data_IF_428180559004
#
_entry.id   IF_428180559004
#
_cell.length_a   1.000
_cell.length_b   1.000
_cell.length_c   1.000
_cell.angle_alpha   90.00
_cell.angle_beta   90.00
_cell.angle_gamma   90.00
#
_symmetry.space_group_name_H-M   'P 1'
#
loop_
_entity.id
_entity.type
_entity.pdbx_description
1 polymer ?
#
# COMPACT_ATOMS: atom_id res chain seq x y z
N UNK A 1 38.85 -55.48 26.09
CA UNK A 1 40.07 -55.14 27.32
C UNK A 1 39.45 -53.30 27.71
N UNK A 2 38.62 -53.44 28.50
CA UNK A 2 38.88 -52.29 29.60
C UNK A 2 39.26 -51.02 29.57
N UNK A 3 38.42 -50.03 29.80
CA UNK A 3 38.11 -50.47 30.92
C UNK A 3 36.95 -48.91 31.05
N UNK A 4 35.94 -48.67 31.64
CA UNK A 4 34.72 -48.00 32.13
C UNK A 4 35.12 -47.21 33.50
N UNK A 5 35.42 -46.42 33.86
CA UNK A 5 35.27 -45.77 35.04
C UNK A 5 33.66 -44.44 34.75
N UNK A 6 33.00 -45.04 36.29
CA UNK A 6 31.97 -44.76 36.68
C UNK A 6 32.48 -43.47 37.86
N UNK A 7 31.64 -42.66 38.99
CA UNK A 7 31.14 -42.16 39.97
C UNK A 7 31.02 -40.76 39.63
N UNK A 8 30.39 -39.55 40.19
CA UNK A 8 29.52 -40.08 41.26
C UNK A 8 28.36 -39.52 41.02
N UNK A 9 26.91 -39.57 41.08
CA UNK A 9 26.07 -38.48 41.44
C UNK A 9 26.30 -37.37 42.77
N UNK A 10 25.53 -36.70 42.74
CA UNK A 10 24.83 -35.42 43.71
C UNK A 10 23.90 -34.91 43.33
N UNK A 11 23.20 -35.37 44.27
CA UNK A 11 21.99 -35.16 44.90
C UNK A 11 22.28 -33.45 45.34
N UNK A 12 21.01 -33.24 44.60
CA UNK A 12 20.56 -31.39 45.05
C UNK A 12 18.81 -31.05 44.86
N UNK A 13 18.52 -31.43 45.97
CA UNK A 13 16.90 -30.90 46.09
C UNK A 13 16.54 -30.15 45.69
N UNK A 14 15.64 -29.18 44.59
CA UNK A 14 15.37 -28.09 44.27
C UNK A 14 13.76 -28.48 44.22
N UNK A 15 13.30 -27.99 45.28
CA UNK A 15 11.87 -27.88 45.48
C UNK A 15 11.17 -27.31 43.74
N UNK A 16 9.99 -28.47 43.62
CA UNK A 16 8.82 -27.53 42.59
C UNK A 16 7.88 -26.02 43.25
N UNK A 17 8.42 -25.30 43.23
CA UNK A 17 7.65 -24.62 43.45
C UNK A 17 6.68 -24.33 42.23
N UNK A 18 5.47 -25.08 42.63
CA UNK A 18 4.32 -24.16 41.44
C UNK A 18 3.43 -23.27 41.99
N UNK A 19 4.41 -21.99 41.16
CA UNK A 19 3.64 -20.86 41.31
C UNK A 19 2.35 -20.96 40.86
N UNK A 20 1.72 -20.88 41.35
CA UNK A 20 0.21 -20.48 40.86
C UNK A 20 0.08 -18.90 40.52
N UNK A 21 -0.04 -19.01 39.20
CA UNK A 21 -0.01 -17.71 38.49
C UNK A 21 -1.73 -17.47 38.64
N UNK A 22 -2.05 -16.81 39.91
CA UNK A 22 -3.24 -16.03 39.91
C UNK A 22 -3.74 -15.21 39.18
N UNK A 23 -4.55 -15.54 38.15
CA UNK A 23 -5.68 -14.38 37.64
C UNK A 23 -5.74 -13.01 38.53
N UNK A 24 -5.14 -11.60 38.29
CA UNK A 24 -6.01 -11.00 39.34
C UNK A 24 -7.03 -10.47 38.23
N UNK A 25 -8.32 -10.72 38.61
CA UNK A 25 -9.68 -10.09 38.32
C UNK A 25 -9.18 -8.33 38.62
N UNK A 26 -9.53 -7.51 37.68
CA UNK A 26 -9.61 -6.15 37.54
C UNK A 26 -7.87 -5.54 37.29
N UNK A 27 -7.78 -4.98 36.17
CA UNK A 27 -6.79 -3.90 36.01
C UNK A 27 -7.53 -2.70 36.27
N UNK A 28 -7.32 -1.80 37.28
CA UNK A 28 -8.22 -0.24 37.68
C UNK A 28 -7.57 0.76 36.75
N UNK A 29 -8.53 1.15 35.21
CA UNK A 29 -8.20 2.09 34.34
C UNK A 29 -8.72 3.39 35.02
N UNK A 30 -7.33 4.22 34.90
CA UNK A 30 -7.97 5.55 35.38
C UNK A 30 -7.86 5.99 36.90
N UNK A 31 -6.84 6.68 37.19
CA UNK A 31 -7.01 7.87 38.21
C UNK A 31 -7.74 9.14 37.95
N UNK A 32 -8.67 9.35 38.15
CA UNK A 32 -9.45 10.48 38.38
C UNK A 32 -8.65 11.68 38.84
N UNK A 33 -7.86 12.00 38.52
CA UNK A 33 -7.34 13.80 39.11
C UNK A 33 -9.12 14.70 38.65
N UNK A 34 -10.00 14.93 40.06
CA UNK A 34 -10.75 15.80 39.87
C UNK A 34 -10.17 17.37 39.96
N UNK A 35 -10.72 17.73 38.66
CA UNK A 35 -11.93 19.41 38.70
C UNK A 35 -12.25 19.76 37.50
N UNK A 36 -13.79 18.79 37.47
CA UNK A 36 -14.30 19.80 36.53
C UNK A 36 -15.70 19.86 36.70
N UNK A 37 -16.73 20.62 37.37
CA UNK A 37 -17.37 21.24 37.36
C UNK A 37 -18.95 20.55 37.79
N UNK A 38 -19.70 20.44 39.24
CA UNK A 38 -20.48 20.03 38.92
C UNK A 38 -21.93 20.64 38.09
N UNK A 39 -21.81 19.45 36.92
CA UNK A 39 -22.74 20.20 35.86
C UNK A 39 -23.59 18.57 35.72
N UNK A 40 -24.88 17.81 36.22
CA UNK A 40 -25.33 16.89 35.37
C UNK A 40 -25.09 16.46 33.69
N UNK A 41 -24.91 15.52 33.38
CA UNK A 41 -24.84 14.90 31.84
C UNK A 41 -26.41 15.79 31.54
N UNK A 42 -25.50 16.28 30.28
CA UNK A 42 -27.08 16.93 29.65
C UNK A 42 -28.36 16.20 29.44
N UNK A 43 -28.87 16.33 29.91
CA UNK A 43 -30.74 15.57 29.38
C UNK A 43 -31.02 16.12 28.82
N UNK A 44 -31.48 15.05 27.43
CA UNK A 44 -32.32 16.00 26.21
C UNK A 44 -33.87 15.53 26.93
N UNK A 45 -34.36 16.69 27.00
CA UNK A 45 -35.55 16.47 27.14
C UNK A 45 -36.40 16.94 25.96
N UNK A 46 -37.15 16.40 25.34
CA UNK A 46 -37.53 16.77 24.09
C UNK A 46 -38.30 18.01 24.18
N UNK A 47 -38.31 18.95 23.71
CA UNK A 47 -39.06 20.28 23.53
C UNK A 47 -40.55 19.56 23.65
N UNK A 48 -41.28 20.82 24.22
CA UNK A 48 -42.47 20.50 23.85
C UNK A 48 -43.42 20.65 22.91
N UNK A 49 -44.13 20.11 22.15
CA UNK A 49 -44.16 20.29 20.73
C UNK A 49 -45.16 21.82 20.16
N UNK A 50 -44.21 22.93 19.81
CA UNK A 50 -44.57 23.90 19.27
C UNK A 50 -45.76 23.87 17.90
N UNK A 51 -46.66 23.76 18.76
CA UNK A 51 -47.94 23.73 17.94
C UNK A 51 -48.13 25.39 16.63
N UNK A 52 -46.65 24.90 16.21
CA UNK A 52 -46.86 25.68 14.87
C UNK A 52 -47.61 24.89 13.91
N UNK A 53 -48.72 25.38 13.02
CA UNK A 53 -49.94 24.79 12.06
C UNK A 53 -48.95 24.49 11.02
N UNK A 54 -48.48 23.19 10.92
CA UNK A 54 -47.58 22.31 9.67
C UNK A 54 -48.95 21.49 9.55
N UNK A 55 -49.73 21.62 8.35
CA UNK A 55 -50.35 21.44 7.00
C UNK A 55 -50.11 19.36 7.73
N UNK A 56 -51.05 18.83 8.13
CA UNK A 56 -50.98 17.48 8.43
C UNK A 56 -50.20 17.30 6.85
N UNK A 57 -48.85 16.50 7.26
CA UNK A 57 -48.22 15.51 6.18
C UNK A 57 -49.48 14.41 5.69
N UNK A 58 -49.95 14.36 4.52
CA UNK A 58 -50.19 13.37 4.38
C UNK A 58 -49.79 11.74 4.72
N UNK A 59 -50.27 11.13 5.21
CA UNK A 59 -49.42 9.39 5.78
C UNK A 59 -48.90 8.99 4.31
N UNK A 60 -47.71 8.70 4.19
CA UNK A 60 -47.11 8.65 3.20
C UNK A 60 -48.05 7.37 2.73
N UNK A 61 -48.43 7.75 1.16
CA UNK A 61 -49.05 6.84 0.63
C UNK A 61 -48.61 5.28 0.40
N UNK A 62 -49.20 4.09 0.96
CA UNK A 62 -48.95 2.66 1.66
C UNK A 62 -48.86 2.61 -0.08
N UNK A 63 -47.38 2.58 -0.88
CA UNK A 63 -47.26 1.98 -1.84
C UNK A 63 -47.11 0.28 -1.77
N UNK A 64 -47.95 -0.09 -1.85
CA UNK A 64 -47.72 -1.31 -1.94
C UNK A 64 -47.32 -2.47 -3.19
N UNK A 65 -45.81 -3.10 -2.61
CA UNK A 65 -44.67 -3.34 -3.33
C UNK A 65 -44.65 -4.90 -3.54
N UNK A 66 -44.34 -5.31 -4.47
CA UNK A 66 -44.58 -6.47 -5.12
C UNK A 66 -43.41 -7.28 -5.32
N UNK A 67 -43.28 -8.59 -5.84
CA UNK A 67 -42.12 -8.76 -5.76
C UNK A 67 -41.64 -8.80 -7.46
N UNK A 68 -40.52 -7.91 -7.56
CA UNK A 68 -40.11 -7.57 -9.40
C UNK A 68 -38.75 -9.19 -9.48
N UNK A 69 -39.60 -9.37 -10.91
CA UNK A 69 -38.90 -10.61 -11.79
C UNK A 69 -38.31 -9.97 -12.77
N UNK A 70 -38.43 -8.89 -13.27
CA UNK A 70 -37.84 -8.41 -14.51
C UNK A 70 -36.68 -7.25 -14.82
N UNK A 71 -35.52 -7.50 -15.01
CA UNK A 71 -34.14 -6.50 -14.44
C UNK A 71 -34.88 -5.08 -15.11
N UNK A 72 -34.35 -4.01 -14.14
CA UNK A 72 -34.74 -2.65 -14.16
C UNK A 72 -33.29 -2.14 -14.93
N UNK A 73 -33.61 -1.03 -15.94
CA UNK A 73 -32.12 -0.54 -16.58
C UNK A 73 -31.56 -0.09 -15.21
N UNK A 74 -30.14 -0.35 -15.10
CA UNK A 74 -29.09 -0.64 -15.95
C UNK A 74 -28.72 -1.85 -15.99
N UNK A 75 -29.39 -2.92 -15.50
CA UNK A 75 -28.89 -4.23 -14.98
C UNK A 75 -29.62 -5.35 -15.84
N UNK A 76 -29.34 -6.27 -16.29
CA UNK A 76 -29.61 -7.32 -17.47
C UNK A 76 -28.96 -8.77 -16.92
N UNK A 77 -29.60 -9.79 -17.24
CA UNK A 77 -29.06 -11.22 -17.36
C UNK A 77 -28.53 -11.74 -18.99
N UNK A 78 -27.30 -11.86 -18.85
CA UNK A 78 -26.38 -12.03 -20.30
C UNK A 78 -26.23 -13.59 -20.04
N UNK A 79 -25.90 -13.73 -21.24
CA UNK A 79 -25.69 -15.32 -21.82
C UNK A 79 -24.38 -15.80 -21.49
N UNK A 80 -23.41 -14.91 -21.21
CA UNK A 80 -21.82 -15.22 -20.56
C UNK A 80 -22.21 -15.00 -19.27
N UNK A 81 -22.63 -14.45 -18.42
CA UNK A 81 -23.22 -14.80 -16.72
C UNK A 81 -24.84 -14.72 -16.85
N UNK A 82 -25.12 -15.99 -17.07
CA UNK A 82 -26.41 -15.98 -16.77
C UNK A 82 -27.19 -16.06 -14.98
N UNK A 83 -25.98 -16.28 -13.92
CA UNK A 83 -26.29 -16.13 -13.08
C UNK A 83 -25.28 -15.39 -12.17
N UNK A 84 -25.64 -14.40 -11.24
CA UNK A 84 -26.90 -14.43 -10.94
C UNK A 84 -28.08 -13.47 -11.47
N UNK A 85 -29.28 -13.86 -11.65
CA UNK A 85 -30.33 -12.98 -12.86
C UNK A 85 -29.90 -11.29 -12.17
N UNK A 86 -29.88 -10.71 -13.05
CA UNK A 86 -29.78 -9.35 -13.23
C UNK A 86 -28.06 -8.45 -12.63
N UNK A 87 -27.50 -9.56 -12.49
CA UNK A 87 -26.31 -9.15 -11.81
C UNK A 87 -25.32 -8.14 -12.70
N UNK A 88 -25.82 -8.48 -14.09
CA UNK A 88 -24.82 -7.29 -15.00
C UNK A 88 -25.36 -6.24 -14.83
N UNK A 89 -24.09 -4.95 -14.44
CA UNK A 89 -24.49 -3.88 -14.68
C UNK A 89 -24.11 -3.42 -16.12
N UNK A 90 -24.85 -2.70 -17.10
CA UNK A 90 -24.81 -2.39 -18.14
C UNK A 90 -23.83 -1.06 -18.55
N UNK A 91 -23.93 -0.13 -17.37
CA UNK A 91 -23.15 0.83 -17.34
C UNK A 91 -21.19 0.78 -17.47
N UNK A 92 -21.48 0.08 -16.42
CA UNK A 92 -19.97 -0.28 -16.37
C UNK A 92 -19.25 -1.54 -16.53
N UNK A 93 -20.24 -2.66 -16.91
CA UNK A 93 -19.52 -4.04 -17.50
C UNK A 93 -18.64 -3.70 -18.74
N UNK A 94 -17.21 -4.22 -19.33
CA UNK A 94 -16.74 -4.07 -20.16
C UNK A 94 -16.79 -5.18 -21.16
N UNK A 95 -17.58 -5.62 -20.56
CA UNK A 95 -18.12 -7.09 -21.62
C UNK A 95 -19.71 -7.32 -21.99
N UNK A 96 -20.17 -6.12 -21.65
CA UNK A 96 -21.58 -6.00 -21.75
C UNK A 96 -22.26 -4.73 -21.49
N UNK A 97 -21.22 -3.72 -22.05
CA UNK A 97 -21.52 -2.33 -22.30
C UNK A 97 -22.98 -1.76 -23.19
N UNK A 98 -23.79 -1.64 -21.88
CA UNK A 98 -25.07 -1.02 -22.68
C UNK A 98 -26.03 -1.86 -23.25
N UNK A 99 -25.22 -2.92 -23.85
CA UNK A 99 -25.88 -4.24 -23.75
C UNK A 99 -25.02 -5.46 -23.72
N UNK A 100 -26.25 -6.72 -23.44
CA UNK A 100 -25.44 -7.80 -23.46
C UNK A 100 -24.65 -8.45 -24.44
N UNK A 101 -23.73 -8.57 -24.64
CA UNK A 101 -22.34 -9.28 -25.41
C UNK A 101 -21.71 -7.83 -26.07
N UNK A 102 -22.05 -6.67 -25.72
CA UNK A 102 -21.41 -5.42 -26.68
C UNK A 102 -19.94 -5.27 -25.73
N UNK A 103 -19.40 -6.33 -26.06
CA UNK A 103 -17.75 -5.98 -25.14
C UNK A 103 -17.08 -4.77 -25.71
N UNK A 104 -16.46 -3.36 -24.68
CA UNK A 104 -15.29 -2.78 -24.93
C UNK A 104 -14.13 -3.36 -25.67
N UNK A 105 -13.94 -3.02 -26.74
CA UNK A 105 -12.49 -3.63 -27.47
C UNK A 105 -11.09 -3.06 -26.94
N UNK A 106 -10.09 -3.42 -26.61
CA UNK A 106 -9.29 -3.07 -26.64
C UNK A 106 -8.32 -2.81 -27.98
N UNK A 107 -7.71 -1.70 -28.71
CA UNK A 107 -7.00 -1.43 -30.11
C UNK A 107 -5.50 -1.43 -29.32
N UNK A 108 -5.02 -2.32 -28.79
CA UNK A 108 -3.67 -2.67 -28.03
C UNK A 108 -2.65 -2.58 -29.14
N UNK A 109 -2.54 -2.95 -30.71
CA UNK A 109 -1.57 -2.05 -31.90
C UNK A 109 -1.48 -0.86 -31.56
N UNK A 110 -2.62 -0.18 -30.94
CA UNK A 110 -1.90 1.32 -31.38
C UNK A 110 -2.32 1.70 -29.88
N UNK A 111 -2.13 1.22 -28.81
CA UNK A 111 -1.85 1.62 -27.27
C UNK A 111 -3.10 1.97 -26.65
N UNK A 112 -4.59 1.87 -27.60
CA UNK A 112 -5.43 2.15 -26.98
C UNK A 112 -6.27 1.00 -26.30
N UNK A 113 -6.83 1.22 -25.26
CA UNK A 113 -7.87 0.37 -24.49
C UNK A 113 -9.36 0.89 -24.46
N UNK A 114 -10.43 0.33 -24.17
CA UNK A 114 -11.73 1.03 -23.87
C UNK A 114 -12.28 0.66 -22.29
N UNK A 115 -12.82 1.10 -21.79
CA UNK A 115 -13.86 0.83 -20.72
C UNK A 115 -15.39 1.48 -20.69
N UNK A 116 -16.12 0.68 -19.94
CA UNK A 116 -17.40 0.76 -20.02
C UNK A 116 -17.83 2.12 -18.78
N UNK A 117 -17.95 3.37 -19.93
CA UNK A 117 -18.55 4.78 -18.65
C UNK A 117 -19.98 5.07 -19.24
N UNK A 118 -21.55 4.86 -18.20
CA UNK A 118 -22.13 5.64 -18.34
C UNK A 118 -23.19 4.61 -19.78
N UNK A 119 -22.82 3.52 -19.77
CA UNK A 119 -23.23 2.15 -21.04
C UNK A 119 -22.66 2.68 -22.21
N UNK A 120 -21.78 3.22 -22.43
CA UNK A 120 -20.92 3.46 -23.95
C UNK A 120 -19.39 2.94 -23.71
N UNK A 121 -18.81 2.35 -24.64
CA UNK A 121 -16.95 2.08 -24.55
C UNK A 121 -16.58 3.52 -24.81
N UNK A 122 -15.84 3.65 -23.60
CA UNK A 122 -15.30 4.95 -23.67
C UNK A 122 -13.78 4.60 -24.75
N UNK A 123 -13.10 5.12 -25.16
CA UNK A 123 -11.56 5.08 -25.74
C UNK A 123 -10.94 5.76 -24.53
N UNK A 124 -9.76 5.07 -24.34
CA UNK A 124 -8.38 5.78 -23.46
C UNK A 124 -7.15 5.10 -24.14
N UNK A 125 -6.30 5.86 -23.08
CA UNK A 125 -4.93 5.31 -23.45
C UNK A 125 -4.32 4.42 -22.37
N UNK A 126 -3.16 2.85 -23.01
CA UNK A 126 -2.81 2.28 -22.03
C UNK A 126 -1.94 3.16 -21.69
N UNK A 127 -1.59 2.38 -20.06
CA UNK A 127 -0.17 2.67 -19.49
C UNK A 127 0.27 1.10 -19.37
N UNK A 128 1.57 0.99 -19.32
CA UNK A 128 1.96 -0.72 -19.78
C UNK A 128 3.07 -0.42 -18.46
N UNK A 129 2.78 -1.28 -17.70
CA UNK A 129 4.17 -1.37 -16.74
C UNK A 129 4.72 -2.56 -16.64
N UNK A 130 6.37 -2.16 -16.57
CA UNK A 130 6.87 -2.91 -16.91
C UNK A 130 7.89 -3.48 -16.03
N UNK A 131 8.53 -4.30 -15.64
CA UNK A 131 9.84 -4.59 -14.54
C UNK A 131 11.18 -3.31 -14.41
N UNK A 132 11.21 -3.13 -16.54
CA UNK A 132 11.96 -2.14 -16.74
C UNK A 132 11.80 -0.54 -16.87
N UNK A 133 10.44 -0.48 -16.21
CA UNK A 133 9.60 0.96 -16.35
C UNK A 133 8.32 0.71 -16.90
N UNK A 134 7.77 2.04 -16.31
CA UNK A 134 6.63 2.29 -17.17
C UNK A 134 6.48 3.01 -18.19
N UNK A 135 5.56 2.69 -19.37
CA UNK A 135 5.30 3.11 -20.46
C UNK A 135 3.74 4.05 -20.89
N UNK A 136 3.96 5.43 -20.48
CA UNK A 136 2.05 5.77 -20.64
C UNK A 136 2.11 6.34 -22.05
N UNK A 137 0.96 5.97 -22.30
CA UNK A 137 1.13 6.49 -24.03
C UNK A 137 -0.16 7.73 -23.80
N UNK A 138 -0.39 8.34 -25.08
CA UNK A 138 -1.34 9.78 -25.07
C UNK A 138 -1.52 10.04 -26.58
N UNK A 139 -2.67 10.19 -26.99
CA UNK A 139 -2.85 10.36 -27.72
C UNK A 139 -2.05 11.98 -28.15
N UNK A 140 -1.41 12.74 -28.62
CA UNK A 140 -0.71 13.89 -28.85
C UNK A 140 -0.89 14.82 -29.87
N UNK A 141 -1.78 14.31 -31.11
CA UNK A 141 -2.13 14.41 -32.21
C UNK A 141 -3.84 15.24 -32.18
N UNK A 142 -4.21 14.51 -31.25
CA UNK A 142 -5.24 14.93 -30.71
C UNK A 142 -6.74 13.66 -31.70
N UNK A 143 -5.93 12.53 -32.62
CA UNK A 143 -6.64 12.00 -33.21
C UNK A 143 -6.85 10.42 -33.54
N UNK A 144 -8.25 10.15 -32.87
CA UNK A 144 -8.35 8.90 -32.29
C UNK A 144 -8.22 7.83 -33.29
N UNK A 145 -8.05 7.65 -34.47
CA UNK A 145 -8.08 7.00 -35.51
C UNK A 145 -6.75 6.55 -35.68
N UNK A 146 -5.91 6.90 -35.26
CA UNK A 146 -3.97 6.39 -34.91
C UNK A 146 -4.18 5.84 -33.59
N UNK A 147 -4.45 6.10 -32.68
CA UNK A 147 -4.15 5.22 -31.31
C UNK A 147 -4.01 6.13 -30.35
N UNK A 148 -2.76 6.14 -29.35
CA UNK A 148 -2.06 6.59 -28.53
C UNK A 148 -0.58 6.29 -29.16
N UNK A 149 -0.36 7.11 -29.85
CA UNK A 149 1.28 7.07 -30.51
C UNK A 149 2.59 7.09 -29.49
N UNK A 150 1.92 8.05 -28.36
CA UNK A 150 3.49 8.72 -28.09
C UNK A 150 3.34 8.44 -26.53
N UNK A 151 4.70 7.57 -25.99
CA UNK A 151 5.32 7.48 -24.93
C UNK A 151 5.66 8.68 -24.21
N UNK A 152 4.91 9.43 -23.49
CA UNK A 152 5.17 10.65 -23.19
C UNK A 152 6.46 10.10 -21.58
N UNK A 153 6.87 9.29 -21.37
CA UNK A 153 8.14 8.73 -20.84
C UNK A 153 9.85 8.63 -21.39
N UNK A 154 9.54 8.99 -22.46
CA UNK A 154 10.77 8.29 -23.41
C UNK A 154 10.42 9.58 -24.48
N UNK A 155 9.73 10.32 -24.78
CA UNK A 155 9.48 10.95 -26.07
C UNK A 155 10.18 12.26 -25.59
N UNK A 156 11.02 12.61 -26.02
CA UNK A 156 11.44 14.01 -26.05
C UNK A 156 10.40 15.37 -26.15
N UNK A 157 9.90 15.35 -27.39
CA UNK A 157 8.65 16.16 -27.55
C UNK A 157 7.72 16.14 -27.38
N UNK A 158 7.53 15.33 -26.59
CA UNK A 158 6.07 15.17 -25.44
C UNK A 158 6.38 14.40 -23.80
N UNK A 159 7.63 15.10 -23.46
CA UNK A 159 7.65 14.51 -21.86
C UNK A 159 6.47 15.01 -21.25
N UNK A 160 6.29 13.41 -20.68
CA UNK A 160 5.38 13.75 -19.17
C UNK A 160 4.28 13.90 -19.43
N UNK A 161 3.97 15.07 -20.37
CA UNK A 161 2.61 15.60 -20.99
C UNK A 161 2.70 15.94 -22.86
N UNK A 162 1.90 15.58 -23.41
CA UNK A 162 1.87 16.08 -25.02
C UNK A 162 2.24 17.65 -24.87
N UNK A 163 3.17 17.80 -25.99
CA UNK A 163 3.35 19.29 -26.63
C UNK A 163 4.84 19.85 -25.02
N UNK A 164 5.41 19.39 -24.64
CA UNK A 164 5.90 19.35 -23.49
C UNK A 164 7.67 18.79 -24.11
N UNK A 165 8.04 19.76 -24.97
CA UNK A 165 9.29 19.31 -25.57
C UNK A 165 10.36 19.90 -24.60
N UNK A 166 11.41 18.73 -24.71
CA UNK A 166 12.70 19.04 -23.99
C UNK A 166 13.83 20.01 -24.92
N UNK A 167 14.66 20.51 -23.67
CA UNK A 167 15.71 21.40 -24.97
C UNK A 167 16.43 20.13 -25.55
N UNK A 168 16.86 21.01 -26.51
CA UNK A 168 17.63 20.14 -28.03
C UNK A 168 18.59 19.67 -27.55
N UNK A 169 18.67 18.07 -27.69
CA UNK A 169 19.66 17.32 -27.23
C UNK A 169 18.74 16.88 -25.41
N UNK A 170 17.99 16.90 -24.95
CA UNK A 170 17.84 16.66 -23.45
C UNK A 170 16.95 15.25 -23.73
N UNK A 171 17.61 14.26 -23.54
CA UNK A 171 16.33 12.90 -23.51
C UNK A 171 15.15 13.19 -22.39
N UNK A 172 14.15 12.59 -22.57
CA UNK A 172 13.47 11.82 -21.67
C UNK A 172 13.09 10.87 -20.76
N UNK A 173 13.47 11.31 -19.61
CA UNK A 173 13.86 10.31 -18.85
C UNK A 173 12.63 10.08 -17.31
N UNK A 174 12.02 9.42 -17.83
CA UNK A 174 10.64 8.91 -16.88
C UNK A 174 9.63 9.78 -16.86
N UNK A 175 9.39 10.25 -18.02
CA UNK A 175 8.22 11.57 -18.01
C UNK A 175 9.38 13.14 -17.51
N UNK A 176 10.14 13.20 -17.56
CA UNK A 176 10.99 14.56 -16.96
C UNK A 176 12.22 14.70 -18.01
N UNK A 177 12.42 15.84 -18.08
CA UNK A 177 13.23 16.32 -19.07
C UNK A 177 14.90 16.49 -18.71
N UNK A 178 15.76 15.75 -19.34
CA UNK A 178 17.05 15.23 -18.26
C UNK A 178 16.94 14.78 -17.05
N UNK A 179 18.53 14.90 -16.58
CA UNK A 179 18.57 14.27 -15.36
C UNK A 179 18.29 15.51 -14.34
N UNK A 180 18.03 14.88 -12.88
CA UNK A 180 18.01 16.11 -11.41
C UNK A 180 19.34 16.91 -11.53
N UNK A 181 20.09 18.23 -10.99
CA UNK A 181 20.59 18.76 -10.77
C UNK A 181 21.93 17.94 -10.28
N UNK A 182 23.26 17.88 -10.70
CA UNK A 182 24.24 16.97 -10.62
C UNK A 182 24.37 15.54 -10.86
N UNK A 183 23.10 14.81 -11.39
CA UNK A 183 23.56 13.81 -12.69
C UNK A 183 23.61 14.11 -13.89
N UNK A 184 24.56 13.25 -13.89
CA UNK A 184 24.85 13.07 -15.92
C UNK A 184 23.75 11.81 -16.48
N UNK A 185 23.44 12.18 -17.67
CA UNK A 185 22.47 10.99 -18.23
C UNK A 185 23.94 10.52 -18.81
N UNK A 186 23.63 9.22 -18.52
CA UNK A 186 24.73 8.11 -19.05
C UNK A 186 23.85 6.68 -19.30
N UNK A 187 23.08 7.37 -21.17
CA UNK A 187 22.32 6.62 -21.49
C UNK A 187 20.89 6.38 -21.45
N UNK A 188 20.43 7.42 -20.68
CA UNK A 188 19.07 7.30 -20.17
C UNK A 188 18.84 6.72 -18.38
N UNK A 189 20.05 6.28 -17.64
CA UNK A 189 20.14 6.14 -16.66
C UNK A 189 20.85 8.24 -15.62
N UNK A 190 19.93 8.39 -14.60
CA UNK A 190 21.14 9.69 -14.21
C UNK A 190 21.96 9.19 -13.69
N UNK A 191 22.83 9.33 -13.38
CA UNK A 191 24.26 8.85 -12.19
C UNK A 191 24.90 10.13 -11.88
N UNK A 192 25.28 9.42 -10.42
CA UNK A 192 26.05 11.02 -10.46
C UNK A 192 27.72 10.50 -10.70
N UNK A 193 28.27 11.19 -11.41
CA UNK A 193 29.45 10.57 -12.16
C UNK A 193 30.40 10.97 -10.94
N UNK A 194 30.47 11.70 -9.56
CA UNK A 194 31.64 12.03 -9.04
C UNK A 194 31.84 11.23 -8.01
N UNK A 195 30.93 10.52 -7.50
CA UNK A 195 30.96 9.55 -6.59
C UNK A 195 30.62 7.88 -7.24
N UNK A 196 30.04 7.69 -8.45
CA UNK A 196 29.45 6.48 -8.94
C UNK A 196 31.28 5.94 -9.50
N UNK A 197 31.77 4.98 -9.01
CA UNK A 197 32.87 4.16 -9.60
C UNK A 197 32.48 3.27 -10.29
N UNK A 198 31.13 2.80 -11.15
CA UNK A 198 31.48 2.73 -12.42
C UNK A 198 31.46 3.70 -13.53
N UNK A 199 31.25 4.99 -12.87
CA UNK A 199 30.69 6.12 -14.27
C UNK A 199 31.62 7.57 -13.79
N UNK A 200 33.07 6.87 -13.16
CA UNK A 200 33.50 8.51 -12.35
C UNK A 200 34.13 9.15 -13.58
N UNK A 201 33.44 10.92 -13.30
CA UNK A 201 34.11 12.00 -14.36
C UNK A 201 33.83 11.77 -15.50
N UNK A 202 32.85 10.64 -15.97
CA UNK A 202 32.12 9.85 -17.35
C UNK A 202 31.46 9.00 -17.19
N UNK A 203 30.58 8.87 -17.99
CA UNK A 203 29.70 7.64 -18.25
C UNK A 203 30.56 6.73 -18.75
N UNK A 204 30.40 5.05 -17.62
CA UNK A 204 30.81 4.15 -18.04
C UNK A 204 32.33 3.74 -17.92
N UNK A 205 33.13 4.90 -16.92
CA UNK A 205 34.45 4.66 -16.87
C UNK A 205 34.42 4.47 -15.59
N UNK A 206 35.05 3.22 -15.33
CA UNK A 206 35.02 2.48 -14.23
C UNK A 206 36.42 2.34 -13.94
N UNK A 207 36.85 2.65 -12.52
CA UNK A 207 37.37 2.91 -11.20
C UNK A 207 38.20 1.84 -11.41
N UNK A 208 39.40 1.56 -11.97
CA UNK A 208 40.78 0.28 -11.53
C UNK A 208 40.71 0.28 -10.46
N UNK A 209 41.34 -0.81 -9.27
CA UNK A 209 42.25 -0.53 -8.60
C UNK A 209 43.49 0.14 -8.57
N UNK A 210 44.80 0.95 -7.44
CA UNK A 210 46.08 1.51 -8.17
C UNK A 210 46.46 0.66 -7.82
N UNK A 211 47.39 0.31 -8.35
CA UNK A 211 48.64 -0.39 -8.34
C UNK A 211 49.37 -0.18 -7.22
N UNK A 212 49.83 0.87 -6.83
CA UNK A 212 50.47 1.65 -5.61
C UNK A 212 49.50 1.91 -4.53
N UNK A 213 48.25 0.72 -4.77
CA UNK A 213 47.52 0.73 -3.52
C UNK A 213 47.99 0.35 -1.91
N UNK A 214 47.61 1.26 -1.07
CA UNK A 214 47.94 1.10 0.64
C UNK A 214 47.94 -0.64 0.65
N UNK A 215 48.56 -1.10 1.29
CA UNK A 215 48.91 -2.61 1.87
C UNK A 215 49.30 -2.80 3.34
N UNK A 216 48.87 -2.75 4.33
CA UNK A 216 46.97 -2.73 4.57
C UNK A 216 46.69 -1.68 3.87
N UNK A 217 45.28 -1.40 3.68
CA UNK A 217 44.03 -0.76 3.44
C UNK A 217 44.08 0.56 4.74
N UNK A 218 43.96 1.56 4.66
CA UNK A 218 43.29 2.26 5.76
C UNK A 218 42.30 1.86 6.66
N UNK A 219 41.94 2.10 7.93
CA UNK A 219 40.64 1.41 8.41
C UNK A 219 39.37 1.97 7.83
N UNK A 220 38.32 1.37 7.59
CA UNK A 220 37.29 1.28 6.52
C UNK A 220 37.31 2.12 5.61
N UNK A 221 38.25 1.91 4.75
CA UNK A 221 38.04 2.72 3.61
C UNK A 221 38.58 2.10 2.58
N UNK A 222 38.54 2.36 1.11
CA UNK A 222 38.65 1.58 -0.10
C UNK A 222 38.99 2.72 -1.10
N UNK A 223 39.28 2.32 -2.24
CA UNK A 223 39.53 3.29 -3.74
C UNK A 223 38.21 3.21 -4.30
N UNK A 224 38.12 4.32 -5.18
CA UNK A 224 36.82 4.33 -5.96
C UNK A 224 37.02 5.54 -6.60
N UNK A 225 35.78 6.25 -7.31
CA UNK A 225 35.42 7.55 -7.44
C UNK A 225 35.03 8.17 -6.50
N UNK A 226 35.74 9.52 -6.75
CA UNK A 226 35.85 10.84 -5.22
C UNK A 226 35.98 12.39 -5.97
N UNK A 227 35.41 13.11 -6.17
CA UNK A 227 35.25 14.65 -6.98
C UNK A 227 35.85 14.39 -8.51
N UNK A 228 35.16 13.29 -9.14
CA UNK A 228 35.80 12.75 -10.46
C UNK A 228 36.37 12.15 -11.27
N UNK A 229 37.01 11.72 -10.01
CA UNK A 229 38.91 11.52 -10.23
C UNK A 229 38.66 9.65 -9.38
N UNK A 230 39.29 8.57 -10.48
CA UNK A 230 39.43 7.35 -10.07
C UNK A 230 40.76 7.07 -9.06
N UNK A 231 40.82 5.98 -8.10
CA UNK A 231 41.72 5.50 -7.37
C UNK A 231 41.85 6.80 -6.20
N UNK A 232 40.95 7.61 -5.80
CA UNK A 232 40.76 8.02 -4.69
C UNK A 232 40.66 7.55 -3.48
N UNK A 233 41.58 7.65 -2.51
CA UNK A 233 41.27 6.49 -1.28
C UNK A 233 39.41 7.21 -0.71
N UNK A 234 38.71 6.86 -0.49
CA UNK A 234 37.07 7.27 0.06
C UNK A 234 37.04 5.93 1.49
N UNK A 235 35.88 6.47 2.44
CA UNK A 235 35.41 5.88 3.50
C UNK A 235 34.55 4.81 2.68
N UNK A 236 34.59 3.82 3.29
CA UNK A 236 33.26 2.58 2.87
C UNK A 236 31.96 3.16 3.76
N UNK A 237 31.02 2.93 3.26
CA UNK A 237 29.67 3.31 3.41
C UNK A 237 29.26 2.91 5.36
N UNK A 238 29.25 4.34 5.49
CA UNK A 238 29.00 4.34 6.91
C UNK A 238 30.06 4.98 8.00
N UNK A 239 30.98 4.95 7.69
CA UNK A 239 32.25 5.78 8.26
C UNK A 239 32.76 6.77 7.39
N UNK A 240 32.98 7.77 8.11
CA UNK A 240 33.92 9.32 8.00
C UNK A 240 34.97 9.14 8.32
N UNK A 241 35.88 10.13 8.07
CA UNK A 241 37.35 10.89 8.27
C UNK A 241 36.93 12.02 8.99
N UNK A 242 36.70 12.33 10.23
CA UNK A 242 36.38 13.28 10.68
C UNK A 242 37.66 13.88 11.47
N UNK A 243 38.68 12.98 11.47
CA UNK A 243 40.09 13.86 11.74
C UNK A 243 41.00 14.46 10.53
N UNK A 244 40.21 14.37 9.09
CA UNK A 244 41.19 14.99 7.81
C UNK A 244 42.18 14.36 7.16
N UNK A 245 42.70 12.99 7.94
CA UNK A 245 43.89 12.53 7.70
C UNK A 245 43.79 11.87 6.63
N UNK A 246 42.90 11.48 5.92
CA UNK A 246 42.52 10.78 4.90
C UNK A 246 43.60 10.40 3.63
N UNK A 247 43.63 12.32 3.58
CA UNK A 247 44.36 13.04 2.23
C UNK A 247 45.78 12.50 2.14
N UNK A 248 46.17 12.34 3.44
CA UNK A 248 47.68 11.53 3.50
C UNK A 248 47.60 10.09 3.45
N UNK A 249 46.96 9.80 2.30
CA UNK A 249 47.15 8.83 2.14
C UNK A 249 47.30 7.21 2.96
N UNK A 250 47.93 6.42 2.61
CA UNK A 250 48.57 5.30 3.42
C UNK A 250 49.13 5.32 4.97
N UNK A 251 49.45 6.76 5.05
CA UNK A 251 49.50 7.11 6.24
C UNK A 251 48.72 7.59 7.44
N UNK A 252 47.09 7.60 6.65
CA UNK A 252 46.35 8.07 7.17
C UNK A 252 45.95 6.45 8.44
N UNK A 253 44.59 7.02 9.53
CA UNK A 253 44.16 6.00 10.41
C UNK A 253 42.97 5.40 9.52
N UNK A 254 42.43 6.55 8.78
CA UNK A 254 41.11 5.91 8.05
C UNK A 254 40.04 6.49 7.81
N UNK A 255 38.91 5.73 8.05
CA UNK A 255 37.71 6.14 8.57
C UNK A 255 37.25 5.73 9.77
N UNK A 256 37.23 5.89 10.74
CA UNK A 256 37.37 5.60 12.40
C UNK A 256 36.35 5.68 12.86
N UNK A 257 35.35 6.63 12.60
CA UNK A 257 33.84 6.98 12.81
C UNK A 257 32.71 6.43 12.05
N UNK A 258 31.91 5.66 13.03
CA UNK A 258 30.91 5.42 12.60
C UNK A 258 29.92 6.10 12.19
N UNK A 259 29.05 6.77 11.09
CA UNK A 259 28.28 7.47 11.20
C UNK A 259 26.82 7.39 11.27
N UNK A 260 26.79 5.59 11.05
CA UNK A 260 25.50 5.41 10.90
C UNK A 260 24.55 5.02 12.50
N UNK A 261 25.47 4.71 13.60
CA UNK A 261 25.29 4.34 14.69
C UNK A 261 25.67 5.07 15.91
N UNK A 262 27.10 5.16 15.52
CA UNK A 262 27.41 6.57 17.05
C UNK A 262 26.63 7.74 17.31
N UNK A 263 26.22 7.73 18.15
CA UNK A 263 24.98 9.13 18.79
C UNK A 263 26.19 10.21 18.69
N UNK A 264 27.40 10.00 18.90
CA UNK A 264 28.07 11.78 18.48
C UNK A 264 28.22 11.98 17.29
N UNK A 265 28.67 11.18 16.17
CA UNK A 265 28.77 11.33 14.72
C UNK A 265 27.44 11.37 13.70
N UNK A 266 26.14 11.43 14.65
CA UNK A 266 25.28 10.66 13.84
C UNK A 266 24.44 11.80 12.64
N UNK A 267 25.36 10.53 11.25
CA UNK A 267 24.92 11.42 9.67
C UNK A 267 26.36 12.15 9.08
N UNK A 268 27.30 12.34 10.06
CA UNK A 268 28.23 13.11 10.37
C UNK A 268 28.82 13.42 11.31
N UNK A 269 30.47 13.65 10.87
CA UNK A 269 30.77 13.78 12.22
C UNK A 269 31.03 15.09 13.23
N UNK A 270 30.84 14.86 14.15
CA UNK A 270 30.39 16.00 15.46
C UNK A 270 28.73 16.48 15.92
N UNK A 271 27.87 15.65 14.95
CA UNK A 271 26.63 15.28 14.53
C UNK A 271 26.21 14.73 16.19
N UNK A 272 26.21 15.49 17.52
CA UNK A 272 25.54 14.75 18.72
C UNK A 272 24.46 14.85 18.65
N UNK A 273 23.69 13.70 19.16
CA UNK A 273 22.51 13.14 19.55
C UNK A 273 21.58 13.67 20.63
N UNK A 274 20.69 14.25 20.90
CA UNK A 274 20.40 14.73 22.40
C UNK A 274 20.16 13.83 23.34
N UNK A 275 20.73 13.83 24.72
CA UNK A 275 20.57 12.97 25.86
C UNK A 275 19.16 12.11 25.88
N UNK A 276 19.23 10.88 25.79
CA UNK A 276 18.66 9.46 25.44
C UNK A 276 17.89 9.29 23.74
N UNK A 277 18.04 10.28 23.12
CA UNK A 277 18.35 9.82 21.29
C UNK A 277 19.27 8.98 21.20
N UNK A 278 19.26 8.02 19.82
CA UNK A 278 19.72 7.08 19.16
C UNK A 278 20.39 7.56 17.81
N UNK A 279 21.65 6.83 17.05
CA UNK A 279 21.77 7.45 16.00
C UNK A 279 21.31 5.94 15.00
N UNK A 280 20.52 6.25 14.14
CA UNK A 280 19.38 5.55 13.38
C UNK A 280 18.89 6.12 12.32
N UNK A 281 19.03 4.94 10.81
CA UNK A 281 18.73 5.42 9.46
C UNK A 281 17.12 4.39 9.70
N UNK A 282 16.02 5.02 8.97
CA UNK A 282 14.58 5.02 8.69
C UNK A 282 14.67 5.04 7.20
N UNK A 283 15.57 5.14 6.55
CA UNK A 283 15.28 5.44 5.08
C UNK A 283 15.92 6.95 4.42
N UNK A 284 15.82 7.47 5.30
CA UNK A 284 16.29 8.99 4.87
C UNK A 284 17.80 9.55 5.00
N UNK A 285 18.30 8.47 5.66
CA UNK A 285 19.95 8.44 5.96
C UNK A 285 19.92 8.59 7.72
N UNK A 286 21.01 8.45 8.11
CA UNK A 286 21.35 8.41 9.46
C UNK A 286 20.93 9.86 10.28
N UNK A 287 20.13 9.44 11.40
CA UNK A 287 19.29 10.67 12.30
C UNK A 287 19.41 10.67 13.62
N UNK A 288 19.53 11.63 14.45
CA UNK A 288 19.22 11.33 15.83
C UNK A 288 17.52 11.77 15.84
N UNK A 289 17.58 10.03 16.41
CA UNK A 289 16.26 9.30 16.89
C UNK A 289 15.80 9.10 18.18
N UNK A 290 14.36 9.05 18.69
CA UNK A 290 14.10 8.60 19.92
C UNK A 290 14.24 7.28 19.68
N UNK A 291 14.18 6.49 20.76
CA UNK A 291 14.31 5.25 20.55
C UNK A 291 12.49 4.12 20.23
N UNK A 292 13.04 3.37 19.69
CA UNK A 292 11.39 3.37 19.16
C UNK A 292 10.49 3.10 19.77
N UNK A 293 10.68 2.69 21.15
CA UNK A 293 9.56 2.53 22.49
C UNK A 293 9.14 3.47 22.98
N UNK A 294 9.92 4.24 22.64
CA UNK A 294 9.74 6.14 22.86
C UNK A 294 8.66 6.64 22.23
N UNK A 295 8.88 6.53 20.87
CA UNK A 295 7.57 6.71 20.21
C UNK A 295 6.74 5.61 19.70
N UNK A 296 6.60 4.93 20.77
CA UNK A 296 5.01 3.49 20.47
C UNK A 296 5.44 2.48 19.23
N UNK A 297 6.69 2.24 19.02
CA UNK A 297 7.31 1.76 17.94
C UNK A 297 8.65 0.02 18.66
N UNK A 298 8.02 -1.22 17.90
CA UNK A 298 9.45 -2.27 17.94
C UNK A 298 10.47 -1.92 17.64
N UNK A 299 11.57 -2.38 17.99
CA UNK A 299 13.07 -2.05 17.78
C UNK A 299 12.82 -3.58 16.51
N UNK A 300 13.04 -3.21 15.24
CA UNK A 300 13.17 -4.60 14.66
C UNK A 300 14.47 -4.76 13.82
N UNK A 301 15.18 -5.59 13.10
CA UNK A 301 16.21 -5.74 12.47
C UNK A 301 16.03 -4.79 11.42
N UNK A 302 15.03 -4.31 10.29
CA UNK A 302 14.45 -3.40 9.61
C UNK A 302 14.55 -1.80 10.15
N UNK A 303 14.84 -1.39 11.44
CA UNK A 303 14.35 -0.57 11.87
C UNK A 303 13.38 -0.12 12.48
N UNK A 304 12.87 0.84 13.65
CA UNK A 304 11.29 1.19 14.02
C UNK A 304 10.56 0.10 13.28
N UNK A 305 9.36 -0.84 13.73
CA UNK A 305 8.56 -0.83 13.05
C UNK A 305 7.27 -0.47 14.02
N UNK A 306 6.45 -0.60 13.22
CA UNK A 306 4.95 -0.35 13.95
C UNK A 306 4.19 -1.63 14.23
N UNK A 307 4.43 -2.94 14.95
CA UNK A 307 4.05 -4.25 15.39
C UNK A 307 1.99 -3.99 15.11
N UNK A 308 1.50 -2.63 15.48
CA UNK A 308 -0.11 -2.75 15.86
C UNK A 308 -1.07 -2.27 14.16
N UNK A 309 -0.01 -1.67 13.15
CA UNK A 309 -0.53 -1.62 12.44
C UNK A 309 0.38 -1.40 10.59
N UNK A 310 1.29 -2.54 11.05
CA UNK A 310 2.24 -2.85 9.82
C UNK A 310 1.90 -3.83 9.08
N UNK A 311 1.24 -4.61 8.46
CA UNK A 311 1.11 -5.44 7.64
C UNK A 311 2.20 -6.48 7.65
N UNK A 312 3.27 -5.93 7.35
CA UNK A 312 4.45 -6.36 7.28
C UNK A 312 5.27 -7.10 8.19
N UNK A 313 4.80 -6.36 9.34
CA UNK A 313 5.18 -6.61 10.82
C UNK A 313 4.71 -6.77 12.16
N UNK A 314 3.19 -7.41 11.60
CA UNK A 314 2.00 -7.68 12.61
C UNK A 314 2.40 -8.44 13.49
N UNK A 315 2.31 -7.95 15.01
CA UNK A 315 2.47 -8.26 15.73
C UNK A 315 3.77 -8.45 16.60
N UNK A 316 4.73 -9.32 15.45
CA UNK A 316 6.38 -9.13 15.51
C UNK A 316 6.86 -9.20 14.76
N UNK A 317 7.82 -8.68 14.37
CA UNK A 317 8.97 -8.13 13.46
C UNK A 317 9.11 -9.44 12.25
N UNK A 318 9.05 -8.93 10.70
CA UNK A 318 8.73 -9.66 10.10
C UNK A 318 8.00 -10.82 10.22
N UNK A 319 6.61 -10.23 10.30
CA UNK A 319 5.74 -11.25 10.45
C UNK A 319 4.63 -11.03 9.59
N UNK A 320 4.80 -11.12 8.45
CA UNK A 320 3.98 -11.02 7.04
C UNK A 320 2.61 -11.49 7.67
N UNK A 321 1.73 -10.19 7.23
CA UNK A 321 0.22 -10.87 7.08
C UNK A 321 0.16 -11.54 5.94
N UNK A 322 -0.31 -12.94 6.02
CA UNK A 322 -0.73 -13.97 4.84
C UNK A 322 -1.18 -12.99 3.69
N UNK A 323 -1.22 -13.25 2.57
CA UNK A 323 -1.92 -12.35 1.14
C UNK A 323 -2.95 -12.63 1.14
N UNK A 324 -4.13 -11.72 1.24
CA UNK A 324 -5.43 -11.46 1.12
C UNK A 324 -5.74 -13.09 0.17
N UNK A 325 -6.88 -13.18 0.12
CA UNK A 325 -7.69 -13.90 -0.73
C UNK A 325 -8.58 -13.26 -2.04
N UNK A 326 -9.56 -14.10 -2.16
CA UNK A 326 -10.57 -13.63 -3.40
C UNK A 326 -11.58 -12.42 -2.44
N UNK A 327 -11.08 -10.78 -2.93
CA UNK A 327 -12.14 -9.74 -3.07
C UNK A 327 -11.62 -9.92 -1.25
N UNK A 328 -10.52 -10.22 -0.32
CA UNK A 328 -9.93 -9.28 0.85
C UNK A 328 -9.36 -8.51 0.18
N UNK A 329 -9.08 -7.68 1.88
CA UNK A 329 -7.58 -6.75 2.36
C UNK A 329 -7.06 -7.32 3.79
N UNK A 330 -6.14 -7.33 3.20
CA UNK A 330 -5.27 -7.60 4.71
C UNK A 330 -4.95 -6.45 5.19
N UNK A 331 -4.85 -6.53 6.51
CA UNK A 331 -4.30 -5.22 7.39
C UNK A 331 -4.02 -5.71 8.88
N UNK A 332 -3.22 -5.08 9.15
CA UNK A 332 -2.86 -5.24 10.91
C UNK A 332 -3.52 -4.63 11.82
N UNK A 333 -4.00 -5.28 12.62
CA UNK A 333 -5.16 -4.37 13.50
C UNK A 333 -4.42 -5.02 15.33
N UNK A 334 -4.35 -4.21 15.75
CA UNK A 334 -3.89 -4.25 17.72
C UNK A 334 -2.75 -5.29 17.30
N UNK A 335 -1.65 -5.59 16.53
CA UNK A 335 -0.84 -6.93 16.37
C UNK A 335 -1.40 -8.24 15.83
N UNK A 336 -2.54 -8.07 15.39
CA UNK A 336 -3.15 -9.40 14.80
C UNK A 336 -3.96 -9.02 13.28
N UNK A 337 -3.26 -9.72 12.38
CA UNK A 337 -3.08 -10.06 10.69
C UNK A 337 -5.18 -10.00 11.08
N UNK A 338 -6.19 -9.16 10.24
CA UNK A 338 -7.14 -8.96 10.32
C UNK A 338 -7.84 -8.73 8.66
N UNK A 339 -8.73 -9.51 8.35
CA UNK A 339 -8.88 -9.63 6.97
C UNK A 339 -9.96 -8.85 6.94
N UNK A 340 -10.55 -8.28 6.13
CA UNK A 340 -11.57 -7.15 5.46
C UNK A 340 -12.18 -7.32 4.41
N UNK A 341 -13.45 -7.68 3.81
CA UNK A 341 -14.23 -7.77 2.45
C UNK A 341 -13.50 -6.31 1.75
N UNK A 342 -13.80 -6.62 0.41
CA UNK A 342 -13.78 -5.45 -0.32
C UNK A 342 -15.25 -4.68 -0.29
N UNK A 343 -15.49 -3.39 -0.15
CA UNK A 343 -17.42 -3.02 -0.16
C UNK A 343 -17.93 -4.25 -0.82
N UNK A 344 -19.35 -4.39 -0.60
CA UNK A 344 -20.11 -5.20 -1.20
C UNK A 344 -19.77 -6.86 -1.51
N UNK A 345 -18.56 -7.41 -0.62
CA UNK A 345 -18.22 -8.87 -0.42
C UNK A 345 -18.43 -8.53 0.81
N UNK A 346 -18.76 -10.03 0.77
CA UNK A 346 -19.17 -10.78 2.04
C UNK A 346 -18.13 -12.70 2.45
N UNK A 347 -17.44 -12.73 3.88
CA UNK A 347 -17.86 -14.16 4.16
C UNK A 347 -18.63 -14.65 4.97
N UNK A 348 -19.36 -15.24 4.09
CA UNK A 348 -20.60 -15.78 4.33
C UNK A 348 -20.54 -17.28 5.22
N UNK A 349 -19.53 -18.05 4.81
CA UNK A 349 -19.44 -19.42 5.34
C UNK A 349 -18.53 -19.32 6.62
N UNK A 350 -18.16 -18.31 7.12
CA UNK A 350 -16.95 -17.54 8.57
C UNK A 350 -15.56 -18.65 7.97
N UNK A 351 -15.19 -19.15 7.09
CA UNK A 351 -14.41 -19.24 7.04
C UNK A 351 -13.17 -18.51 6.25
N UNK A 352 -12.09 -17.74 6.64
CA UNK A 352 -11.82 -16.77 6.96
C UNK A 352 -10.02 -16.93 5.22
N UNK A 353 -9.64 -18.28 5.24
CA UNK A 353 -9.23 -19.13 4.47
C UNK A 353 -9.67 -19.08 3.25
N UNK A 354 -11.37 -18.92 2.57
CA UNK A 354 -11.03 -18.70 1.30
C UNK A 354 -11.61 -17.55 0.57
N UNK A 355 -11.56 -16.49 1.61
CA UNK A 355 -12.20 -14.87 0.91
C UNK A 355 -13.04 -14.39 1.13
N UNK A 356 -13.43 -13.64 0.52
CA UNK A 356 -14.91 -12.76 0.49
C UNK A 356 -15.61 -13.43 -0.49
N UNK A 357 -16.29 -14.36 -0.61
CA UNK A 357 -16.74 -14.66 -2.22
C UNK A 357 -17.78 -14.50 -2.85
N UNK A 358 -18.94 -13.93 -1.70
CA UNK A 358 -19.91 -13.56 -2.17
C UNK A 358 -20.30 -11.95 -2.10
N UNK A 359 -20.14 -12.11 -3.38
CA UNK A 359 -20.84 -10.43 -3.78
C UNK A 359 -22.19 -10.01 -3.22
N UNK A 360 -22.23 -9.71 -2.11
CA UNK A 360 -23.59 -9.42 -1.28
C UNK A 360 -24.91 -8.59 -2.55
N UNK A 361 -23.83 -7.68 -3.71
CA UNK A 361 -25.19 -6.64 -4.21
C UNK A 361 -25.34 -7.46 -5.22
N UNK A 362 -25.42 -8.93 -5.90
CA UNK A 362 -25.86 -9.50 -6.55
C UNK A 362 -26.38 -11.29 -6.80
N UNK A 363 -25.21 -11.12 -4.91
CA UNK A 363 -26.32 -12.64 -4.53
C UNK A 363 -27.59 -13.24 -4.46
N UNK A 364 -28.42 -13.84 -4.58
CA UNK A 364 -29.54 -13.85 -4.41
C UNK A 364 -29.48 -14.20 -2.71
N UNK A 365 -28.94 -15.36 -2.49
CA UNK A 365 -28.92 -16.11 -0.77
C UNK A 365 -28.57 -15.32 -0.05
N UNK A 366 -28.08 -14.18 -0.32
CA UNK A 366 -27.07 -13.45 0.11
C UNK A 366 -27.22 -11.65 0.64
N UNK A 367 -28.56 -11.49 -0.20
CA UNK A 367 -28.50 -10.13 -0.95
C UNK A 367 -28.41 -8.62 0.01
N UNK A 368 -27.41 -7.95 0.26
CA UNK A 368 -27.01 -6.55 1.10
C UNK A 368 -26.70 -7.24 2.41
N UNK A 369 -26.57 -8.63 2.80
CA UNK A 369 -26.23 -8.98 4.20
C UNK A 369 -26.00 -10.96 3.81
N UNK A 370 -25.43 -11.41 4.64
CA UNK A 370 -25.45 -12.98 4.54
C UNK A 370 -26.49 -13.00 5.27
N UNK A 371 -27.07 -14.40 4.51
CA UNK A 371 -27.85 -15.20 4.60
C UNK A 371 -29.60 -14.50 4.43
N UNK A 372 -29.65 -13.16 3.75
CA UNK A 372 -30.82 -12.33 3.56
C UNK A 372 -30.99 -13.15 2.19
N UNK A 373 -32.38 -13.84 1.81
CA UNK A 373 -32.47 -14.68 0.72
C UNK A 373 -33.77 -13.72 -0.03
N UNK A 374 -33.35 -13.66 -1.54
CA UNK A 374 -34.47 -13.48 -2.39
C UNK A 374 -35.23 -14.33 -2.81
N UNK A 375 -36.62 -14.38 -2.84
CA UNK A 375 -37.38 -15.80 -3.52
C UNK A 375 -36.69 -16.00 -4.84
N UNK A 376 -35.56 -16.09 -5.10
CA UNK A 376 -34.79 -17.19 -6.45
C UNK A 376 -35.40 -18.04 -7.38
N UNK A 377 -35.93 -18.96 -6.61
CA UNK A 377 -37.13 -19.87 -6.97
C UNK A 377 -37.97 -19.36 -7.51
N UNK A 378 -38.53 -18.53 -7.24
CA UNK A 378 -39.78 -17.66 -8.40
C UNK A 378 -39.19 -16.77 -8.64
N UNK A 379 -37.72 -16.17 -9.46
CA UNK A 379 -37.18 -15.42 -10.28
C UNK A 379 -37.23 -14.40 -9.33
N UNK A 380 -36.73 -13.99 -8.38
CA UNK A 380 -36.48 -12.56 -7.76
C UNK A 380 -35.11 -12.29 -7.98
N UNK A 381 -34.57 -11.38 -8.60
CA UNK A 381 -33.13 -10.93 -8.35
C UNK A 381 -32.97 -10.17 -7.12
N UNK A 382 -31.83 -9.73 -6.74
CA UNK A 382 -30.99 -9.07 -6.20
C UNK A 382 -30.04 -8.24 -6.97
N UNK A 383 -30.80 -6.67 -6.75
CA UNK A 383 -29.58 -5.73 -7.77
C UNK A 383 -29.15 -4.81 -6.11
N UNK A 384 -27.92 -4.60 -5.85
CA UNK A 384 -27.29 -3.23 -5.30
C UNK A 384 -27.65 -3.97 -3.84
N UNK A 385 -27.54 -5.65 -3.55
CA UNK A 385 -27.95 -5.89 -2.06
C UNK A 385 -29.31 -5.77 -1.50
N UNK A 386 -30.41 -5.16 -2.68
CA UNK A 386 -31.39 -5.54 -2.26
C UNK A 386 -32.29 -6.64 -3.47
N UNK A 387 -33.51 -7.38 -2.69
CA UNK A 387 -33.94 -8.34 -3.13
C UNK A 387 -35.16 -7.09 -4.45
N UNK A 388 -35.62 -7.41 -5.12
CA UNK A 388 -35.74 -6.66 -6.43
C UNK A 388 -37.55 -6.70 -6.12
N UNK A 389 -37.84 -5.12 -5.95
CA UNK A 389 -39.44 -4.96 -5.54
C UNK A 389 -39.69 -4.27 -6.49
N UNK A 390 -41.57 -4.41 -6.64
CA UNK A 390 -41.68 -3.00 -8.06
C UNK A 390 -43.04 -2.36 -6.87
N UNK A 391 -43.42 -1.81 -7.88
CA UNK A 391 -44.61 -1.18 -7.25
C UNK A 391 -45.73 -2.38 -8.01
N UNK A 392 -46.68 -2.73 -6.51
CA UNK A 392 -47.74 -3.56 -7.36
C UNK A 392 -48.33 -2.46 -8.01
N UNK A 393 -48.81 -3.30 -9.34
CA UNK A 393 -49.92 -2.48 -10.13
C UNK A 393 -51.36 -3.05 -9.39
N UNK A 394 -51.84 -1.90 -8.12
CA UNK A 394 -53.22 -1.77 -7.17
C UNK A 394 -54.05 -2.70 -8.43
N UNK A 395 -54.47 -4.24 -8.12
CA UNK A 395 -54.95 -4.98 -8.73
C UNK A 395 -56.58 -4.64 -8.62
N UNK A 396 -56.83 -4.66 -9.44
CA UNK A 396 -58.55 -4.59 -9.71
C UNK A 396 -58.69 -6.23 -8.79
N UNK A 397 -59.90 -5.37 -7.69
CA UNK A 397 -60.05 -6.95 -7.10
C UNK A 397 -61.09 -7.98 -8.11
N UNK A 398 -60.67 -8.97 -8.16
CA UNK A 398 -60.66 -10.00 -8.78
C UNK A 398 -62.24 -10.71 -8.31
N UNK A 399 -63.46 -10.86 -8.02
CA UNK A 399 -64.39 -11.02 -7.37
C UNK A 399 -64.18 -12.78 -7.28
N UNK A 400 -64.46 -13.00 -6.17
CA UNK A 400 -64.56 -14.62 -5.98
C UNK A 400 -65.18 -15.38 -7.13
#
# INVERSE_FOLDING_TARGET
>A
MSSTTRRLALLGLGGFALVAIACQDNVSLGREDGDAGTTAPPSFTPDPPDGGDAEAEAPPEKILACMGTECTWPYATCSDKPFPKCGTNLMNDSANCGACGNRCGGFESVNMDSRCVDGACVLGCMIKDSPFGKRVFRDCNGLLDDGCETNVQADPENCGTCGHACAPGVRCINGKCGCSNGLTDCGGRCTDTRTDSLNCGACGNMCEFPEDACSPLPSNSTYGCARSECGQLQCTGGFADCNNDLKSGCNSDGCETNVTTDPNNCGGCGVKCAPGQVCRDEGSGPQCLDPCEKAGRATCPQGCTDLLSDPFNCGACMNFCPQPRANQVGSCRKGLCAYECLPGFADCNGDPTDGCEIDLRTHPANCGACGNQCNFGEGQPCIEGKCLMVECDGGVEVPN
#
